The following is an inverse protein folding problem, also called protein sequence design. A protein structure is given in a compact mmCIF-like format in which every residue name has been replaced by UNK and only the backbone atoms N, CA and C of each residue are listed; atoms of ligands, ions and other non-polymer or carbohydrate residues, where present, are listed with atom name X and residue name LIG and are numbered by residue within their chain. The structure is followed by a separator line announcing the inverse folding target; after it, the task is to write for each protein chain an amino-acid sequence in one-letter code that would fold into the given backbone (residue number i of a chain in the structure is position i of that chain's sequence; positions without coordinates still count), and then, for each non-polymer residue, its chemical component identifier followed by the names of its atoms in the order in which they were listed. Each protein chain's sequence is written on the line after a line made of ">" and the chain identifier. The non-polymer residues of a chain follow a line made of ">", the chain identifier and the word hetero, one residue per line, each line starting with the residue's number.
data_IF_423585414764
#
_entry.id   IF_423585414764
#
_cell.length_a   1.000
_cell.length_b   1.000
_cell.length_c   1.000
_cell.angle_alpha   90.00
_cell.angle_beta   90.00
_cell.angle_gamma   90.00
#
_symmetry.space_group_name_H-M   'P 1'
#
loop_
_entity.id
_entity.type
_entity.pdbx_description
1 polymer ?
#
# COMPACT_ATOMS: atom_id res chain seq x y z
N UNK A 1 6.25 15.11 -11.27
CA UNK A 1 4.40 14.99 -11.15
C UNK A 1 4.17 13.72 -11.87
N UNK A 2 4.25 13.27 -13.00
CA UNK A 2 3.76 11.96 -13.74
C UNK A 2 3.68 11.06 -12.76
N UNK A 3 5.03 9.95 -11.83
CA UNK A 3 5.13 9.43 -10.79
C UNK A 3 4.57 9.37 -9.95
N UNK A 4 4.42 10.76 -9.42
CA UNK A 4 3.39 11.33 -8.26
C UNK A 4 1.60 10.18 -8.42
N UNK A 5 1.60 10.96 -9.70
CA UNK A 5 -0.25 10.36 -10.20
C UNK A 5 -0.08 8.76 -10.20
N UNK A 6 1.17 8.33 -10.74
CA UNK A 6 1.16 6.56 -10.73
C UNK A 6 1.11 6.25 -9.31
N UNK A 7 1.93 6.75 -8.25
CA UNK A 7 2.29 6.19 -7.26
C UNK A 7 0.75 6.41 -6.13
N UNK A 8 -0.43 7.66 -6.51
CA UNK A 8 -1.37 7.76 -6.27
C UNK A 8 -2.15 6.86 -6.32
N UNK A 9 -2.56 6.69 -7.67
CA UNK A 9 -3.73 5.41 -7.96
C UNK A 9 -2.74 4.35 -8.12
N UNK A 10 -1.73 3.75 -7.95
CA UNK A 10 -1.27 2.59 -6.79
C UNK A 10 -1.38 2.35 -5.60
N UNK A 11 -1.24 3.32 -4.77
CA UNK A 11 -1.98 4.02 -3.44
C UNK A 11 -3.36 4.00 -2.81
N UNK A 12 -3.97 4.08 -4.20
CA UNK A 12 -5.72 4.23 -4.02
C UNK A 12 -5.98 2.52 -3.89
N UNK A 13 -5.59 2.20 -5.20
CA UNK A 13 -6.12 0.38 -5.37
C UNK A 13 -5.56 -0.65 -4.18
N UNK A 14 -4.46 -0.40 -3.52
CA UNK A 14 -4.11 -0.89 -2.18
C UNK A 14 -4.92 -0.64 -1.08
N UNK A 15 -5.11 0.59 -1.05
CA UNK A 15 -6.31 0.93 0.43
C UNK A 15 -7.04 -0.14 -0.24
N UNK A 16 -7.86 0.22 -1.20
CA UNK A 16 -9.29 -0.79 -1.53
C UNK A 16 -9.24 -2.26 -1.58
N UNK A 17 -7.93 -2.33 -1.73
CA UNK A 17 -8.02 -4.29 -1.36
C UNK A 17 -7.66 -4.31 0.24
N UNK A 18 -7.12 -3.02 1.17
CA UNK A 18 -7.36 -3.48 2.66
C UNK A 18 -8.65 -2.94 3.22
N UNK A 19 -9.35 -2.52 2.91
CA UNK A 19 -10.94 -2.54 3.28
C UNK A 19 -11.46 -3.21 3.48
N UNK A 20 -11.82 -4.40 2.70
CA UNK A 20 -12.45 -5.47 3.31
C UNK A 20 -11.80 -6.33 4.53
N UNK A 21 -10.37 -5.81 4.69
CA UNK A 21 -10.20 -6.33 5.64
C UNK A 21 -10.91 -6.69 7.46
N UNK A 22 -11.15 -5.19 7.38
CA UNK A 22 -12.30 -5.16 8.60
C UNK A 22 -13.10 -5.90 8.84
N UNK A 23 -13.94 -6.14 7.56
CA UNK A 23 -15.33 -7.22 7.73
C UNK A 23 -14.44 -8.95 8.10
N UNK A 24 -13.19 -9.23 7.44
CA UNK A 24 -12.62 -10.38 7.82
C UNK A 24 -12.17 -10.88 8.47
N UNK A 25 -11.96 -9.89 9.46
CA UNK A 25 -10.95 -9.95 11.20
C UNK A 25 -12.45 -11.04 11.87
N UNK A 26 -14.05 -10.91 11.16
CA UNK A 26 -15.14 -11.80 11.71
C UNK A 26 -14.92 -13.09 11.51
N UNK A 27 -14.18 -13.71 10.81
CA UNK A 27 -13.99 -15.14 9.99
C UNK A 27 -12.78 -16.00 11.14
N UNK A 28 -13.30 -17.26 10.94
CA UNK A 28 -12.79 -17.93 11.95
C UNK A 28 -11.55 -17.80 11.86
N UNK A 29 -10.80 -17.81 10.99
CA UNK A 29 -9.19 -17.13 10.80
C UNK A 29 -8.46 -16.32 11.03
N UNK A 30 -8.67 -15.19 11.97
CA UNK A 30 -7.96 -14.19 11.53
C UNK A 30 -6.75 -13.64 11.66
N UNK A 31 -5.92 -14.38 12.47
CA UNK A 31 -4.66 -14.62 12.24
C UNK A 31 -4.02 -14.81 10.77
N UNK A 32 -4.48 -15.36 9.93
CA UNK A 32 -4.09 -15.53 8.45
C UNK A 32 -4.29 -14.84 8.02
N UNK A 33 -5.75 -13.83 8.34
CA UNK A 33 -5.88 -12.06 7.25
C UNK A 33 -5.13 -11.38 7.36
N UNK A 34 -5.00 -11.36 9.04
CA UNK A 34 -3.98 -9.94 9.61
C UNK A 34 -2.52 -10.35 8.84
N UNK A 35 -2.00 -11.64 8.44
CA UNK A 35 -0.27 -12.20 8.09
C UNK A 35 -0.58 -11.23 6.58
N UNK A 36 -1.73 -11.71 5.75
CA UNK A 36 -1.79 -11.38 4.68
C UNK A 36 -2.37 -9.93 4.31
N UNK A 37 -2.78 -8.94 5.19
CA UNK A 37 -2.68 -7.51 5.48
C UNK A 37 -1.27 -6.97 5.43
N UNK A 38 -0.83 -7.54 6.46
CA UNK A 38 0.54 -6.79 7.59
C UNK A 38 1.51 -6.93 5.73
N UNK A 39 1.25 -8.07 5.06
CA UNK A 39 2.48 -8.03 3.98
C UNK A 39 1.94 -7.21 2.59
N UNK A 40 0.99 -6.94 2.67
CA UNK A 40 0.23 -5.58 1.77
C UNK A 40 0.81 -4.47 2.28
N UNK A 41 0.93 -4.18 3.57
CA UNK A 41 1.40 -3.03 4.25
C UNK A 41 2.72 -2.64 3.99
N UNK A 42 3.79 -3.89 4.01
CA UNK A 42 5.05 -3.87 4.11
C UNK A 42 5.17 -3.15 2.61
N UNK A 43 4.77 -4.20 1.80
CA UNK A 43 5.22 -4.23 0.45
C UNK A 43 5.50 -2.73 -0.49
N UNK A 44 3.37 -1.72 0.20
CA UNK A 44 3.65 -0.78 0.24
C UNK A 44 4.39 -0.05 0.65
N UNK A 45 4.90 0.36 2.06
CA UNK A 45 6.35 1.02 2.99
C UNK A 45 7.22 0.83 1.89
N UNK A 46 7.77 -0.50 1.89
CA UNK A 46 9.03 -0.59 0.90
C UNK A 46 9.13 -0.16 -0.70
N UNK A 47 7.54 -0.02 -1.32
CA UNK A 47 7.79 0.67 -2.68
C UNK A 47 7.67 2.36 -2.68
N UNK A 48 7.08 2.67 -1.62
CA UNK A 48 6.99 4.05 -1.11
C UNK A 48 8.29 4.67 -0.77
N UNK A 49 9.01 4.16 -0.28
CA UNK A 49 10.53 4.11 0.09
C UNK A 49 11.72 3.81 -0.41
N UNK A 50 11.60 2.75 -1.70
CA UNK A 50 12.09 3.10 -3.02
C UNK A 50 11.73 4.41 -3.88
N UNK A 51 10.66 4.81 -3.81
CA UNK A 51 10.51 5.85 -4.99
C UNK A 51 10.82 7.52 -4.38
N UNK A 52 11.06 7.50 -3.19
CA UNK A 52 11.42 8.32 -2.51
C UNK A 52 13.27 8.32 -2.48
N UNK A 53 14.01 7.44 -2.45
CA UNK A 53 15.02 7.25 -2.84
C UNK A 53 15.54 7.57 -4.01
N UNK A 54 14.93 6.92 -4.89
CA UNK A 54 15.02 7.44 -6.70
C UNK A 54 14.52 9.25 -6.49
N UNK A 55 14.22 9.66 -5.55
CA UNK A 55 14.09 11.35 -5.85
C UNK A 55 12.67 11.16 -6.61
N UNK A 56 11.92 10.38 -6.82
CA UNK A 56 10.53 10.59 -7.70
C UNK A 56 9.62 11.10 -7.29
N UNK A 57 9.57 11.69 -5.38
CA UNK A 57 8.94 12.60 -5.17
C UNK A 57 9.88 13.83 -5.07
N UNK A 58 10.91 14.41 -5.48
CA UNK A 58 11.26 15.39 -5.47
C UNK A 58 10.43 16.44 -6.62
N UNK A 59 10.32 17.45 -6.16
CA UNK A 59 9.23 18.83 -7.13
C UNK A 59 10.72 18.67 -8.06
N UNK A 60 10.36 18.50 -9.51
CA UNK A 60 11.25 18.85 -10.64
C UNK A 60 10.93 20.34 -11.02
N UNK A 61 11.76 21.50 -9.98
CA UNK A 61 12.03 22.90 -10.40
C UNK A 61 11.70 23.05 -12.04
#
# INVERSE_FOLDING_TARGET
>A
FFLVAILFLLFDLEIALLLPVTWSMQLPNPIMTITWASVVIILLTLGFIYEWIQGGLEWAE
#
